data_IF_461327842014
#
_entry.id   IF_461327842014
#
_cell.length_a   1.000
_cell.length_b   1.000
_cell.length_c   1.000
_cell.angle_alpha   90.00
_cell.angle_beta   90.00
_cell.angle_gamma   90.00
#
_symmetry.space_group_name_H-M   'P 1'
#
loop_
_entity.id
_entity.type
_entity.pdbx_description
1 polymer ?
#
# COMPACT_ATOMS: atom_id res chain seq x y z
N UNK A 1 -22.39 -50.26 -49.28
CA UNK A 1 -21.64 -51.13 -48.66
C UNK A 1 -21.81 -50.59 -47.26
N UNK A 2 -22.51 -51.28 -46.48
CA UNK A 2 -22.42 -52.58 -45.27
C UNK A 2 -20.71 -52.67 -44.65
N UNK A 3 -20.85 -52.54 -43.49
CA UNK A 3 -20.76 -53.27 -42.21
C UNK A 3 -20.90 -52.52 -41.20
N UNK A 4 -21.23 -52.93 -40.10
CA UNK A 4 -21.95 -54.23 -39.26
C UNK A 4 -21.34 -53.44 -37.54
N UNK A 5 -22.18 -53.45 -37.12
CA UNK A 5 -22.35 -53.25 -35.28
C UNK A 5 -21.77 -54.23 -34.82
N UNK A 6 -21.21 -53.63 -33.52
CA UNK A 6 -21.01 -54.21 -32.21
C UNK A 6 -21.44 -54.17 -30.90
N UNK A 7 -22.95 -54.45 -30.95
CA UNK A 7 -22.88 -54.43 -29.24
C UNK A 7 -22.55 -55.57 -28.36
N UNK A 8 -21.88 -55.32 -27.21
CA UNK A 8 -21.69 -55.95 -26.26
C UNK A 8 -22.01 -55.30 -24.20
N UNK A 9 -22.17 -56.06 -23.80
CA UNK A 9 -23.60 -55.68 -22.80
C UNK A 9 -22.98 -55.79 -20.90
N UNK A 10 -23.49 -54.82 -20.16
CA UNK A 10 -23.43 -54.61 -18.95
C UNK A 10 -22.83 -55.19 -17.76
N UNK A 11 -22.57 -54.62 -17.02
CA UNK A 11 -22.30 -54.85 -15.66
C UNK A 11 -23.14 -53.58 -15.02
N UNK A 12 -23.85 -54.56 -13.99
CA UNK A 12 -24.78 -53.31 -12.66
C UNK A 12 -23.79 -53.33 -12.08
N UNK A 13 -23.33 -53.02 -11.22
CA UNK A 13 -22.43 -52.80 -9.55
C UNK A 13 -23.41 -51.11 -9.02
N UNK A 14 -23.51 -51.40 -8.02
CA UNK A 14 -24.33 -51.04 -7.13
C UNK A 14 -23.66 -49.33 -6.62
N UNK A 15 -25.02 -49.04 -6.19
CA UNK A 15 -24.94 -47.60 -5.47
C UNK A 15 -25.05 -47.83 -4.15
N UNK A 16 -23.58 -47.34 -3.35
CA UNK A 16 -23.41 -47.26 -2.20
C UNK A 16 -23.14 -45.70 -2.32
N UNK A 17 -24.24 -44.93 -1.27
CA UNK A 17 -24.23 -44.08 -0.39
C UNK A 17 -23.37 -43.76 0.35
N UNK A 18 -21.93 -43.11 0.17
CA UNK A 18 -20.94 -42.22 0.88
C UNK A 18 -21.97 -41.02 1.72
N UNK A 19 -22.28 -41.07 2.56
CA UNK A 19 -22.96 -40.28 3.15
C UNK A 19 -21.42 -39.38 3.75
N UNK A 20 -20.92 -38.20 3.12
CA UNK A 20 -20.00 -37.20 3.06
C UNK A 20 -20.21 -36.00 4.58
N UNK A 21 -19.65 -36.70 5.70
CA UNK A 21 -20.03 -35.88 6.98
C UNK A 21 -18.89 -34.41 6.33
N UNK A 22 -19.49 -33.35 6.36
CA UNK A 22 -18.91 -31.98 5.31
C UNK A 22 -18.24 -31.73 6.72
N UNK A 23 -16.89 -31.63 7.41
CA UNK A 23 -15.61 -31.23 8.04
C UNK A 23 -15.64 -29.57 8.31
N UNK A 24 -16.07 -29.39 9.35
CA UNK A 24 -15.96 -27.75 9.06
C UNK A 24 -15.14 -27.77 8.52
N UNK A 25 -15.06 -26.47 7.55
CA UNK A 25 -13.67 -25.93 7.09
C UNK A 25 -12.77 -24.68 8.20
N UNK A 26 -11.65 -25.52 8.64
CA UNK A 26 -10.88 -24.52 9.91
C UNK A 26 -10.28 -23.58 8.89
N UNK A 27 -11.02 -22.11 8.90
CA UNK A 27 -10.27 -20.35 8.23
C UNK A 27 -8.79 -20.82 8.78
N UNK A 28 -7.90 -21.25 7.60
CA UNK A 28 -6.63 -20.98 7.51
C UNK A 28 -6.19 -19.85 7.74
N UNK A 29 -5.39 -19.04 8.12
CA UNK A 29 -5.29 -17.78 8.23
C UNK A 29 -3.91 -18.20 6.70
N UNK A 30 -4.35 -17.51 5.60
CA UNK A 30 -3.33 -17.52 4.36
C UNK A 30 -2.47 -16.54 5.09
N UNK A 31 -1.24 -17.43 5.29
CA UNK A 31 0.18 -16.15 5.39
C UNK A 31 0.42 -15.69 4.01
N UNK A 32 0.47 -14.14 4.32
CA UNK A 32 1.17 -13.05 3.52
C UNK A 32 2.66 -14.27 3.17
N UNK A 33 2.41 -14.71 1.51
CA UNK A 33 3.79 -15.07 1.25
C UNK A 33 4.95 -13.93 1.21
N UNK A 34 5.39 -13.47 2.06
CA UNK A 34 6.67 -13.04 1.78
C UNK A 34 7.55 -14.15 1.41
N UNK A 35 7.93 -13.53 -0.05
CA UNK A 35 8.80 -14.10 -0.70
C UNK A 35 10.17 -14.14 -0.52
N UNK A 36 10.49 -15.09 0.75
CA UNK A 36 11.89 -15.02 1.12
C UNK A 36 11.88 -16.82 1.46
N UNK A 37 13.14 -17.31 1.47
CA UNK A 37 13.18 -19.30 0.87
C UNK A 37 13.55 -18.89 2.62
N UNK A 38 12.56 -18.92 3.36
CA UNK A 38 12.45 -19.12 5.05
C UNK A 38 12.55 -20.93 5.05
N UNK A 39 13.20 -21.68 5.55
CA UNK A 39 13.52 -23.05 5.38
C UNK A 39 12.74 -23.53 6.53
N UNK A 40 11.74 -24.58 5.98
CA UNK A 40 10.86 -25.18 7.56
C UNK A 40 11.54 -24.85 8.90
N UNK A 41 12.81 -25.55 9.49
CA UNK A 41 13.14 -25.35 10.65
C UNK A 41 12.99 -24.02 11.25
N UNK A 42 13.08 -22.99 10.44
CA UNK A 42 13.38 -21.18 10.64
C UNK A 42 11.54 -20.84 10.86
N UNK A 43 10.88 -21.63 9.71
CA UNK A 43 9.63 -21.37 10.37
C UNK A 43 8.75 -22.15 11.49
N UNK A 44 9.00 -23.17 11.67
CA UNK A 44 9.15 -23.88 12.98
C UNK A 44 9.39 -22.83 14.31
N UNK A 45 10.33 -22.48 14.34
CA UNK A 45 11.55 -21.60 15.27
C UNK A 45 10.50 -20.50 15.00
N UNK A 46 10.41 -20.01 14.44
CA UNK A 46 9.60 -18.78 14.62
C UNK A 46 7.81 -18.78 15.11
N UNK A 47 7.28 -19.83 14.41
CA UNK A 47 6.18 -20.22 15.46
C UNK A 47 6.48 -20.37 16.76
N UNK A 48 6.92 -21.19 17.71
CA UNK A 48 7.42 -21.39 18.81
C UNK A 48 8.04 -20.30 19.80
N UNK A 49 8.81 -19.43 18.81
CA UNK A 49 8.72 -18.25 19.67
C UNK A 49 7.86 -17.07 19.82
N UNK A 50 7.16 -17.13 18.64
CA UNK A 50 5.73 -15.95 18.99
C UNK A 50 4.95 -16.85 19.52
N UNK A 51 4.63 -18.12 19.53
CA UNK A 51 3.45 -18.76 20.51
C UNK A 51 3.94 -18.24 21.90
N UNK A 52 5.18 -18.81 22.38
CA UNK A 52 5.74 -18.50 23.91
C UNK A 52 5.28 -17.01 24.40
N UNK A 53 6.13 -15.98 23.25
CA UNK A 53 5.82 -14.69 23.35
C UNK A 53 4.45 -14.32 23.47
N UNK A 54 3.24 -14.86 23.00
CA UNK A 54 2.35 -14.45 22.86
C UNK A 54 1.71 -14.81 24.36
N UNK A 55 2.03 -15.99 24.84
CA UNK A 55 1.39 -17.26 26.22
C UNK A 55 1.83 -16.13 27.57
N UNK A 56 3.58 -15.59 27.18
CA UNK A 56 3.51 -14.89 28.42
C UNK A 56 2.90 -13.87 28.31
N UNK A 57 3.12 -13.14 27.36
CA UNK A 57 2.15 -11.72 27.51
C UNK A 57 0.42 -12.13 28.18
N UNK A 58 -0.37 -13.08 27.35
CA UNK A 58 -1.24 -13.47 27.96
C UNK A 58 -1.32 -14.13 29.64
N UNK A 59 -0.42 -14.21 29.90
CA UNK A 59 -0.33 -14.20 31.24
C UNK A 59 -0.48 -13.36 32.29
N UNK A 60 0.92 -12.53 31.47
CA UNK A 60 0.98 -10.79 32.52
C UNK A 60 -0.23 -10.56 31.99
N UNK A 61 -0.83 -10.20 31.22
CA UNK A 61 -2.72 -9.82 30.89
C UNK A 61 -3.81 -9.94 31.72
N UNK A 62 -3.30 -11.30 31.85
CA UNK A 62 -4.74 -11.91 32.47
C UNK A 62 -4.57 -11.77 34.05
N UNK A 63 -3.74 -11.94 34.94
CA UNK A 63 -3.62 -11.54 36.32
C UNK A 63 -3.81 -10.35 36.51
N UNK A 64 -4.23 -9.09 35.56
CA UNK A 64 -5.11 -7.91 35.79
C UNK A 64 -6.41 -7.79 35.49
N UNK A 65 -7.22 -8.88 34.98
CA UNK A 65 -8.53 -9.04 34.43
C UNK A 65 -9.17 -9.23 35.75
N UNK A 66 -10.28 -8.70 35.77
CA UNK A 66 -11.19 -9.13 36.64
C UNK A 66 -12.36 -10.05 35.71
N UNK A 67 -13.55 -10.68 36.25
CA UNK A 67 -14.17 -11.12 35.84
C UNK A 67 -14.89 -10.22 34.41
N UNK A 68 -15.30 -9.48 34.59
CA UNK A 68 -16.12 -8.33 34.08
C UNK A 68 -15.05 -7.59 32.93
N UNK A 69 -14.40 -7.56 32.75
CA UNK A 69 -13.10 -6.80 32.02
C UNK A 69 -12.91 -8.20 30.86
N UNK A 70 -12.64 -9.89 31.62
CA UNK A 70 -12.23 -10.32 30.75
C UNK A 70 -13.73 -10.86 29.71
N UNK A 71 -15.15 -10.72 30.29
CA UNK A 71 -15.73 -10.90 29.26
C UNK A 71 -15.72 -10.14 28.07
N UNK A 72 -15.33 -8.76 28.18
CA UNK A 72 -15.19 -7.38 27.64
C UNK A 72 -14.35 -7.38 26.22
N UNK A 73 -13.17 -8.49 27.04
CA UNK A 73 -12.17 -8.71 25.83
C UNK A 73 -12.55 -10.06 25.09
N UNK A 74 -13.46 -10.66 25.95
CA UNK A 74 -14.21 -12.24 24.67
C UNK A 74 -14.83 -11.38 23.72
N UNK A 75 -15.76 -10.60 23.66
CA UNK A 75 -16.72 -10.28 23.19
C UNK A 75 -15.94 -9.28 22.19
N UNK A 76 -15.04 -8.76 22.07
CA UNK A 76 -13.98 -8.27 21.07
C UNK A 76 -13.01 -8.92 20.40
N UNK A 77 -13.13 -10.26 20.82
CA UNK A 77 -12.09 -10.91 20.43
C UNK A 77 -11.85 -11.32 18.92
N UNK A 78 -12.77 -10.78 17.80
CA UNK A 78 -12.36 -10.73 16.63
C UNK A 78 -11.35 -9.49 16.11
N UNK A 79 -11.59 -8.70 16.91
CA UNK A 79 -10.80 -7.13 16.55
C UNK A 79 -9.50 -7.33 17.91
N UNK A 80 -9.18 -7.58 19.00
CA UNK A 80 -8.21 -7.95 19.36
C UNK A 80 -7.30 -8.90 18.69
N UNK A 81 -7.82 -9.80 17.61
CA UNK A 81 -6.95 -11.03 16.84
C UNK A 81 -6.41 -9.89 16.07
N UNK A 82 -7.16 -9.49 14.91
CA UNK A 82 -6.40 -8.44 14.60
C UNK A 82 -5.51 -7.31 14.90
N UNK A 83 -5.89 -6.78 15.69
CA UNK A 83 -4.48 -5.93 16.38
C UNK A 83 -3.61 -6.98 16.76
N UNK A 84 -3.33 -7.88 17.51
CA UNK A 84 -2.41 -9.09 17.60
C UNK A 84 -1.46 -8.93 16.48
N UNK A 85 -2.19 -9.61 15.56
CA UNK A 85 -1.74 -10.00 14.13
C UNK A 85 -0.58 -8.79 13.52
N UNK A 86 -1.45 -7.84 13.57
CA UNK A 86 -0.97 -6.75 13.13
C UNK A 86 0.51 -6.34 13.44
N UNK A 87 0.11 -6.31 15.20
CA UNK A 87 1.49 -6.06 16.02
C UNK A 87 2.76 -6.87 15.92
N UNK A 88 2.18 -8.32 15.61
CA UNK A 88 3.33 -9.56 15.27
C UNK A 88 3.70 -9.24 13.98
N UNK A 89 3.11 -9.00 13.20
CA UNK A 89 4.14 -8.63 11.45
C UNK A 89 4.39 -7.27 12.14
N UNK A 90 3.92 -6.07 12.63
CA UNK A 90 5.11 -5.28 12.73
C UNK A 90 6.31 -5.33 13.30
N UNK A 91 6.35 -6.53 14.71
CA UNK A 91 7.32 -6.87 15.05
C UNK A 91 8.56 -7.23 14.07
N UNK A 92 7.91 -8.40 13.62
CA UNK A 92 8.69 -9.05 12.47
C UNK A 92 9.59 -7.81 11.65
N UNK A 93 8.58 -7.23 10.89
CA UNK A 93 9.22 -6.28 9.74
C UNK A 93 9.97 -5.48 10.39
N UNK A 94 10.17 -4.96 11.87
CA UNK A 94 11.05 -4.14 12.31
C UNK A 94 12.01 -4.78 12.29
N UNK A 95 12.49 -6.12 12.82
CA UNK A 95 13.40 -7.12 12.97
C UNK A 95 14.37 -7.50 11.80
N UNK A 96 13.61 -7.47 10.59
CA UNK A 96 13.76 -8.52 9.65
C UNK A 96 14.23 -7.31 8.52
N UNK A 97 13.81 -6.62 8.09
CA UNK A 97 14.01 -5.74 7.08
C UNK A 97 15.22 -4.93 6.90
N UNK A 98 16.78 -5.07 7.79
CA UNK A 98 17.58 -3.82 7.69
C UNK A 98 18.72 -4.20 7.24
N UNK A 99 18.89 -5.76 6.51
CA UNK A 99 19.86 -5.70 5.11
C UNK A 99 19.40 -6.10 4.59
N UNK A 100 18.57 -6.59 3.99
CA UNK A 100 17.82 -6.73 2.34
C UNK A 100 18.19 -5.75 1.50
N UNK A 101 18.85 -5.83 0.47
CA UNK A 101 19.49 -4.36 -1.12
C UNK A 101 19.72 -3.52 -0.30
N UNK A 102 20.61 -3.64 0.77
CA UNK A 102 21.32 -2.33 1.29
C UNK A 102 21.81 -1.33 0.70
N UNK A 103 22.78 -2.22 -0.62
CA UNK A 103 23.41 -2.36 -1.79
C UNK A 103 22.77 -1.50 -2.42
N UNK A 104 21.20 -1.03 -2.09
CA UNK A 104 20.28 -0.24 -3.16
C UNK A 104 20.25 0.89 -2.74
N UNK A 105 21.12 1.57 -1.64
CA UNK A 105 21.04 3.26 -1.19
C UNK A 105 22.31 3.66 -1.71
N UNK A 106 22.08 4.72 -1.68
CA UNK A 106 23.07 5.85 -2.43
C UNK A 106 23.29 7.23 -1.31
N UNK A 107 24.15 7.91 -0.88
CA UNK A 107 24.09 9.21 -0.44
C UNK A 107 23.78 10.25 -1.03
N UNK A 108 22.21 10.96 -0.54
CA UNK A 108 21.77 12.16 -1.05
C UNK A 108 21.82 12.95 -0.43
N UNK A 109 22.40 14.36 -0.96
CA UNK A 109 21.86 15.83 -1.02
C UNK A 109 20.38 16.65 -0.79
N UNK A 110 20.30 15.74 -2.07
CA UNK A 110 18.62 16.66 -2.54
C UNK A 110 17.86 16.98 -1.63
N UNK A 111 17.15 18.30 -1.52
CA UNK A 111 16.10 18.42 -0.47
C UNK A 111 14.94 18.86 -1.35
N UNK A 112 13.83 18.83 -1.01
CA UNK A 112 12.80 19.80 -1.20
C UNK A 112 13.27 21.49 -1.79
N UNK A 113 12.06 22.23 -2.87
CA UNK A 113 12.11 22.97 -3.14
C UNK A 113 12.29 24.21 -1.84
N UNK A 114 12.80 25.19 -1.79
CA UNK A 114 12.75 25.93 -0.75
C UNK A 114 11.03 26.46 -0.68
N UNK A 115 10.60 26.95 -1.72
CA UNK A 115 9.45 27.19 -1.70
C UNK A 115 7.94 25.98 -1.36
N UNK A 116 8.63 24.90 -1.08
CA UNK A 116 7.88 23.82 -0.75
C UNK A 116 6.99 23.77 0.49
N UNK A 117 5.81 24.18 1.19
CA UNK A 117 5.07 24.17 2.53
C UNK A 117 3.92 23.32 2.35
N UNK A 118 4.14 22.45 3.09
CA UNK A 118 2.16 21.27 3.33
C UNK A 118 1.45 22.44 3.92
N UNK A 119 0.38 22.83 2.88
CA UNK A 119 -0.77 23.32 3.19
C UNK A 119 -1.51 22.91 3.89
N UNK A 120 -2.67 23.90 5.11
CA UNK A 120 -3.79 22.95 5.85
C UNK A 120 -4.59 21.99 5.29
N UNK A 121 -5.59 21.62 5.68
CA UNK A 121 -6.15 20.41 5.29
C UNK A 121 -7.40 20.64 4.22
N UNK A 122 -7.75 21.73 5.00
CA UNK A 122 -9.22 22.62 4.54
C UNK A 122 -9.14 23.23 3.30
N UNK A 123 -7.16 23.93 3.09
CA UNK A 123 -6.79 24.33 1.73
C UNK A 123 -6.82 23.50 0.67
N UNK A 124 -6.01 22.24 1.02
CA UNK A 124 -6.37 21.32 0.44
C UNK A 124 -7.74 20.70 0.01
N UNK A 125 -8.49 20.29 0.98
CA UNK A 125 -9.59 20.00 0.72
C UNK A 125 -10.52 21.05 -0.79
N UNK A 126 -10.77 22.10 -0.12
CA UNK A 126 -10.74 23.48 -0.86
C UNK A 126 -10.28 23.08 -2.49
N UNK A 127 -8.81 22.81 -2.82
CA UNK A 127 -8.39 22.85 -4.12
C UNK A 127 -8.76 21.81 -4.72
N UNK A 128 -8.83 20.59 -3.96
CA UNK A 128 -9.40 19.41 -4.90
C UNK A 128 -10.56 19.10 -5.02
N UNK A 129 -11.66 20.24 -4.23
CA UNK A 129 -13.09 20.05 -5.09
C UNK A 129 -13.33 21.05 -5.72
N UNK A 130 -12.55 21.39 -6.31
CA UNK A 130 -12.43 22.85 -7.42
C UNK A 130 -11.92 21.89 -8.94
N UNK A 131 -11.19 20.87 -8.39
CA UNK A 131 -10.64 20.09 -9.39
C UNK A 131 -11.43 18.75 -9.85
N UNK A 132 -11.83 18.06 -8.86
CA UNK A 132 -12.68 17.19 -9.04
C UNK A 132 -14.37 17.17 -7.92
N UNK A 133 -15.04 18.07 -9.28
CA UNK A 133 -16.48 18.37 -8.26
C UNK A 133 -17.34 17.26 -7.72
N UNK A 134 -17.80 17.45 -6.75
CA UNK A 134 -18.46 16.00 -6.12
C UNK A 134 -18.15 15.44 -5.26
N UNK A 135 -16.60 15.65 -4.74
CA UNK A 135 -16.15 14.98 -3.76
C UNK A 135 -16.62 15.68 -2.58
N UNK A 136 -17.27 14.55 -1.82
CA UNK A 136 -17.93 14.46 -0.53
C UNK A 136 -17.27 15.12 1.06
N UNK A 137 -17.81 14.37 1.77
CA UNK A 137 -16.82 14.60 3.28
C UNK A 137 -15.66 14.42 3.01
N UNK A 138 -14.63 14.93 4.25
CA UNK A 138 -13.26 14.77 5.01
C UNK A 138 -13.44 15.35 6.11
N UNK A 139 -12.35 13.91 6.82
CA UNK A 139 -12.68 14.37 8.36
C UNK A 139 -11.47 15.07 8.51
N UNK A 140 -11.32 16.34 8.19
CA UNK A 140 -10.46 17.64 8.87
C UNK A 140 -10.10 17.41 10.04
N UNK A 141 -10.95 16.75 11.13
CA UNK A 141 -10.40 16.71 12.29
C UNK A 141 -8.93 15.90 12.54
N UNK A 142 -8.93 14.93 12.05
CA UNK A 142 -7.88 13.96 12.33
C UNK A 142 -6.20 14.76 11.90
N UNK A 143 -6.11 16.30 11.41
CA UNK A 143 -5.15 17.23 11.28
C UNK A 143 -4.73 17.53 12.44
N UNK A 144 -6.34 17.59 13.97
CA UNK A 144 -5.44 17.97 15.13
C UNK A 144 -4.63 16.76 16.31
N UNK A 145 -4.54 15.55 15.20
CA UNK A 145 -4.15 14.36 15.80
C UNK A 145 -2.40 14.65 15.67
N UNK A 146 -1.40 13.87 16.64
CA UNK A 146 -0.21 14.04 16.47
C UNK A 146 0.20 13.20 15.21
N UNK A 147 1.34 13.95 14.69
CA UNK A 147 1.82 13.17 13.31
C UNK A 147 2.27 11.28 13.87
N UNK A 148 1.74 10.21 12.81
CA UNK A 148 2.55 9.53 12.97
C UNK A 148 4.01 9.63 12.74
N UNK A 149 5.04 8.43 13.62
CA UNK A 149 6.15 8.89 13.26
C UNK A 149 6.50 8.41 11.93
N UNK A 150 7.97 9.44 11.29
CA UNK A 150 8.09 9.16 9.85
C UNK A 150 7.18 10.47 8.76
N UNK A 151 5.67 10.48 9.59
CA UNK A 151 5.78 11.31 8.52
C UNK A 151 5.85 12.97 8.84
N UNK A 152 6.04 13.76 7.82
CA UNK A 152 5.80 14.99 7.44
C UNK A 152 5.16 16.23 8.30
N UNK A 153 3.76 15.67 7.58
CA UNK A 153 2.48 16.43 7.30
C UNK A 153 1.38 15.35 7.09
N UNK A 154 0.02 16.76 7.48
CA UNK A 154 -1.43 15.78 6.77
C UNK A 154 -1.33 15.97 5.97
N UNK A 155 -1.87 14.62 4.45
CA UNK A 155 -2.50 15.33 3.06
C UNK A 155 -4.08 14.78 2.99
N UNK A 156 -4.41 15.55 2.41
CA UNK A 156 -5.98 15.50 1.99
C UNK A 156 -6.31 14.49 0.74
N UNK A 157 -6.41 13.29 0.21
CA UNK A 157 -6.28 12.14 -0.75
C UNK A 157 -7.47 12.08 -0.84
N UNK A 158 -8.45 11.91 -1.80
CA UNK A 158 -9.63 11.56 -2.81
C UNK A 158 -9.26 9.85 -2.44
N UNK A 159 -10.15 9.34 -2.18
CA UNK A 159 -10.81 7.68 -2.51
C UNK A 159 -10.79 7.51 -3.86
N UNK A 160 -10.03 6.68 -4.64
CA UNK A 160 -10.13 6.83 -5.99
C UNK A 160 -11.34 6.42 -6.31
N UNK A 161 -12.35 5.57 -5.67
CA UNK A 161 -13.41 4.89 -5.85
C UNK A 161 -14.22 6.16 -6.18
N UNK A 162 -13.87 7.41 -5.67
CA UNK A 162 -15.02 8.71 -5.35
C UNK A 162 -14.91 9.23 -6.70
N UNK A 163 -13.75 8.78 -7.43
CA UNK A 163 -13.91 9.54 -9.14
C UNK A 163 -13.96 8.77 -10.37
N UNK A 164 -13.45 7.07 -10.00
CA UNK A 164 -13.43 6.64 -11.46
C UNK A 164 -13.51 5.10 -11.12
N UNK A 165 -14.38 4.24 -11.78
CA UNK A 165 -14.53 2.96 -11.85
C UNK A 165 -13.53 1.62 -11.47
N UNK A 166 -12.34 2.46 -12.08
CA UNK A 166 -11.03 1.56 -11.65
C UNK A 166 -9.75 2.14 -11.01
N UNK A 167 -8.81 1.92 -10.32
CA UNK A 167 -7.92 2.40 -9.62
C UNK A 167 -6.89 3.27 -11.20
N UNK A 168 -6.63 2.35 -12.15
CA UNK A 168 -6.44 2.98 -13.35
C UNK A 168 -7.05 3.82 -14.04
N UNK A 169 -7.95 4.14 -14.04
CA UNK A 169 -9.19 5.62 -14.63
C UNK A 169 -8.41 6.61 -13.70
N UNK A 170 -8.37 6.63 -12.62
CA UNK A 170 -8.62 7.29 -11.42
C UNK A 170 -7.02 8.04 -11.56
N UNK A 171 -6.08 7.15 -11.96
CA UNK A 171 -4.55 7.54 -12.42
C UNK A 171 -4.69 8.74 -13.81
N UNK A 172 -5.28 8.11 -14.56
CA UNK A 172 -5.32 8.64 -15.93
C UNK A 172 -6.54 9.96 -15.31
N UNK A 173 -7.37 10.13 -14.58
CA UNK A 173 -7.83 11.26 -14.15
C UNK A 173 -6.99 12.44 -13.22
N UNK A 174 -6.00 12.37 -13.07
CA UNK A 174 -4.98 12.83 -11.94
C UNK A 174 -3.94 13.48 -12.83
N UNK A 175 -3.35 12.34 -13.62
CA UNK A 175 -2.53 12.86 -14.64
C UNK A 175 -3.07 13.67 -15.78
N UNK A 176 -4.27 13.87 -16.46
CA UNK A 176 -5.25 14.79 -16.85
C UNK A 176 -5.30 16.39 -16.30
N UNK A 177 -5.55 16.01 -15.01
CA UNK A 177 -5.98 17.46 -14.32
C UNK A 177 -4.19 17.63 -13.56
N UNK A 178 -3.63 17.21 -13.77
CA UNK A 178 -1.96 17.76 -13.34
C UNK A 178 -1.84 18.54 -15.08
N UNK A 179 -2.04 17.80 -16.42
CA UNK A 179 -1.70 18.45 -17.61
C UNK A 179 -2.57 19.88 -17.67
N UNK A 180 -3.89 20.09 -17.37
CA UNK A 180 -4.22 21.18 -17.71
C UNK A 180 -3.64 22.29 -16.79
N UNK A 181 -2.96 21.79 -15.74
CA UNK A 181 -2.80 23.02 -14.89
C UNK A 181 -0.87 23.38 -14.72
N UNK A 182 0.00 22.54 -15.22
CA UNK A 182 0.77 22.77 -16.18
C UNK A 182 1.65 22.21 -17.28
N UNK A 183 2.38 22.14 -17.78
CA UNK A 183 3.13 21.17 -18.69
C UNK A 183 3.50 19.53 -17.98
N UNK A 184 2.71 19.00 -18.49
CA UNK A 184 2.69 17.13 -18.13
C UNK A 184 3.50 16.33 -19.25
N UNK A 185 4.81 16.09 -19.65
CA UNK A 185 5.00 15.02 -20.47
C UNK A 185 5.01 13.19 -19.68
N UNK A 186 3.89 12.95 -20.48
CA UNK A 186 3.37 11.52 -20.26
C UNK A 186 4.42 10.73 -21.17
N UNK A 187 5.19 9.74 -20.43
CA UNK A 187 5.92 9.11 -21.70
C UNK A 187 5.41 7.41 -21.53
N UNK A 188 4.31 7.41 -21.22
CA UNK A 188 3.98 6.08 -21.24
C UNK A 188 2.20 5.87 -21.80
N UNK A 189 1.95 6.91 -22.03
CA UNK A 189 0.88 7.42 -22.78
C UNK A 189 0.14 6.28 -23.82
N UNK A 190 -1.13 5.22 -22.84
CA UNK A 190 -2.21 4.40 -23.49
C UNK A 190 -1.25 2.89 -23.30
N UNK A 191 -0.32 2.75 -21.72
CA UNK A 191 0.02 1.71 -20.92
C UNK A 191 -0.60 2.07 -19.87
N UNK A 192 -1.95 2.22 -19.31
CA UNK A 192 -2.10 2.46 -17.89
C UNK A 192 -3.03 1.40 -17.42
N UNK A 193 -3.38 0.61 -18.00
CA UNK A 193 -4.87 -0.54 -17.70
C UNK A 193 -3.69 -2.02 -16.51
N UNK A 194 -4.41 -2.61 -16.12
CA UNK A 194 -4.27 -3.11 -15.15
C UNK A 194 -2.91 -3.94 -15.28
N UNK A 195 -3.00 -4.97 -16.96
CA UNK A 195 -1.49 -5.53 -17.07
C UNK A 195 -0.41 -4.84 -17.23
N UNK A 196 -0.73 -2.72 -17.12
CA UNK A 196 0.88 -2.22 -17.10
C UNK A 196 0.68 -2.09 -15.85
N UNK A 197 -0.23 -1.00 -15.16
CA UNK A 197 -0.12 -0.71 -13.81
C UNK A 197 -0.72 -0.78 -12.70
N UNK A 198 -0.05 -1.30 -11.09
CA UNK A 198 -0.74 -2.16 -10.46
C UNK A 198 -0.21 -1.25 -9.26
N UNK A 199 -1.35 -1.19 -8.11
CA UNK A 199 -0.84 -1.07 -6.56
C UNK A 199 -0.28 -1.96 -6.21
N UNK A 200 0.67 -1.66 -5.31
CA UNK A 200 1.25 -2.88 -4.34
C UNK A 200 0.62 -3.31 -3.47
N UNK A 201 0.34 -4.65 -3.38
CA UNK A 201 -0.30 -4.91 -2.14
C UNK A 201 -0.58 -4.36 -0.49
N UNK A 202 0.86 -4.02 -0.15
CA UNK A 202 0.77 -3.07 1.02
C UNK A 202 0.26 -1.84 0.76
N UNK A 203 0.32 -1.08 -0.13
CA UNK A 203 -0.48 0.30 -0.50
C UNK A 203 -1.96 0.44 -0.70
N UNK A 204 -1.67 -0.96 -1.56
CA UNK A 204 -3.55 -1.16 -1.62
C UNK A 204 -4.15 -1.96 -0.27
N UNK A 205 -3.64 -2.40 0.54
CA UNK A 205 -4.34 -2.73 1.91
C UNK A 205 -4.25 -1.52 2.77
N UNK A 206 -2.88 -0.85 3.08
CA UNK A 206 -3.15 0.61 3.36
C UNK A 206 -4.45 1.53 3.62
N UNK A 207 -4.83 1.61 2.01
CA UNK A 207 -5.57 2.57 1.47
C UNK A 207 -7.17 1.85 1.96
N UNK A 208 -6.95 0.36 1.96
CA UNK A 208 -8.56 0.24 2.37
C UNK A 208 -8.37 0.19 3.98
N UNK A 209 -7.50 0.09 5.02
CA UNK A 209 -7.49 0.21 6.08
C UNK A 209 -7.80 2.25 6.71
N UNK A 210 -7.10 2.89 6.15
CA UNK A 210 -7.57 4.39 5.89
C UNK A 210 -8.99 4.85 5.43
N UNK A 211 -9.75 3.65 4.74
CA UNK A 211 -11.05 3.67 3.68
C UNK A 211 -11.96 3.05 4.72
N UNK A 212 -11.54 2.48 5.78
CA UNK A 212 -12.41 1.90 7.15
C UNK A 212 -12.49 2.52 8.34
N UNK A 213 -11.10 3.15 8.93
CA UNK A 213 -10.79 4.09 9.57
C UNK A 213 -11.87 5.85 9.30
N UNK A 214 -12.00 6.19 8.20
CA UNK A 214 -12.77 6.83 7.72
C UNK A 214 -13.70 7.13 6.65
N UNK A 215 -14.78 6.20 7.79
CA UNK A 215 -16.06 5.44 6.90
C UNK A 215 -16.87 6.41 6.41
N UNK A 216 -17.41 6.50 5.11
CA UNK A 216 -18.54 7.94 4.68
C UNK A 216 -17.80 9.11 4.41
N UNK A 217 -16.15 9.67 4.08
CA UNK A 217 -15.47 9.99 3.51
C UNK A 217 -15.09 9.47 2.24
N UNK A 218 -15.22 10.60 1.31
CA UNK A 218 -14.83 10.58 0.23
C UNK A 218 -13.02 11.17 -0.46
N UNK A 219 -12.57 12.23 0.76
CA UNK A 219 -11.37 12.97 1.02
C UNK A 219 -10.68 11.84 2.20
N UNK A 220 -9.60 11.59 2.43
CA UNK A 220 -8.98 10.60 3.34
C UNK A 220 -7.84 11.71 3.74
N UNK A 221 -7.80 11.65 5.23
CA UNK A 221 -6.57 12.20 5.68
C UNK A 221 -5.62 11.44 6.14
N UNK A 222 -4.41 11.89 5.50
CA UNK A 222 -3.35 10.68 5.41
C UNK A 222 -2.06 11.37 6.10
N UNK A 223 -1.36 10.97 6.77
CA UNK A 223 0.02 11.15 7.53
C UNK A 223 1.25 10.67 6.34
N UNK A 224 1.83 11.65 5.89
CA UNK A 224 2.79 11.54 5.21
C UNK A 224 4.10 12.14 4.79
N UNK A 225 4.62 11.59 4.12
CA UNK A 225 6.27 12.24 3.93
C UNK A 225 6.08 12.34 2.44
N UNK A 226 7.18 13.40 1.95
CA UNK A 226 7.00 13.67 0.25
C UNK A 226 8.55 13.30 -0.23
N UNK A 227 9.24 12.15 0.31
CA UNK A 227 9.71 11.57 -0.37
C UNK A 227 11.72 11.72 0.03
N UNK A 228 11.70 12.49 1.43
CA UNK A 228 12.94 12.71 2.26
C UNK A 228 13.58 11.86 2.63
N UNK A 229 12.35 10.38 3.44
CA UNK A 229 12.82 9.67 4.30
C UNK A 229 13.98 8.34 3.79
N UNK A 230 13.02 8.18 2.12
CA UNK A 230 14.07 7.18 1.57
C UNK A 230 14.41 7.50 0.65
N UNK A 231 15.22 9.12 0.78
CA UNK A 231 15.98 9.61 -0.79
C UNK A 231 17.12 8.36 -0.32
N UNK A 232 17.83 8.52 -1.43
CA UNK A 232 18.72 7.92 -2.35
C UNK A 232 18.62 5.86 -2.18
N UNK A 233 17.65 5.72 -1.78
CA UNK A 233 17.00 4.21 -1.85
C UNK A 233 16.22 4.34 -2.90
N UNK A 234 16.63 2.66 -3.66
CA UNK A 234 15.76 2.54 -4.74
C UNK A 234 14.39 2.14 -4.47
N UNK A 235 13.61 2.11 -5.25
CA UNK A 235 12.23 1.68 -4.63
C UNK A 235 11.33 0.26 -3.86
N UNK A 236 12.49 -0.78 -4.44
CA UNK A 236 12.63 -2.41 -3.85
C UNK A 236 13.05 -2.15 -2.63
N UNK A 237 14.11 -1.46 -2.43
CA UNK A 237 14.72 -1.16 -0.61
C UNK A 237 14.14 -0.24 0.04
N UNK A 238 13.50 0.38 -0.85
CA UNK A 238 12.39 1.20 0.70
C UNK A 238 10.89 0.56 0.56
N UNK A 239 10.50 0.02 -0.42
CA UNK A 239 9.62 -1.24 0.06
C UNK A 239 9.44 -2.45 1.32
N UNK A 240 10.61 -2.48 1.18
CA UNK A 240 11.63 -3.65 2.05
C UNK A 240 11.52 -3.00 3.46
N UNK A 241 12.34 -1.32 3.55
CA UNK A 241 12.61 -1.12 5.00
C UNK A 241 12.01 -0.01 5.26
N UNK A 242 10.47 -0.18 4.65
CA UNK A 242 9.20 0.15 5.33
C UNK A 242 9.00 0.09 6.88
N UNK A 243 8.66 1.00 7.50
CA UNK A 243 8.61 0.48 9.34
C UNK A 243 6.71 -0.48 9.31
N UNK A 244 6.56 -0.81 9.67
CA UNK A 244 5.10 -1.69 9.89
C UNK A 244 3.90 -1.25 9.64
N UNK A 245 3.47 0.16 10.19
CA UNK A 245 2.73 0.92 9.60
C UNK A 245 2.54 2.47 8.53
N UNK A 246 4.20 1.74 7.72
CA UNK A 246 4.48 2.42 6.45
C UNK A 246 3.94 1.63 5.22
N UNK A 247 3.74 3.03 4.10
CA UNK A 247 3.56 2.24 2.77
C UNK A 247 3.78 3.06 1.74
N UNK A 248 3.79 2.32 0.84
CA UNK A 248 4.70 3.47 -0.50
C UNK A 248 3.01 3.80 -1.01
N UNK A 249 3.47 5.13 -1.02
CA UNK A 249 2.40 6.15 -2.32
C UNK A 249 2.81 5.69 -3.68
N UNK A 250 1.63 5.68 -4.06
CA UNK A 250 1.48 5.94 -5.83
C UNK A 250 1.24 5.95 -6.14
N UNK A 251 1.17 6.94 -7.89
CA UNK A 251 0.60 7.72 -8.40
C UNK A 251 -0.34 8.70 -8.38
N UNK A 252 -1.30 7.58 -8.39
CA UNK A 252 -2.76 8.47 -7.70
C UNK A 252 -2.56 10.08 -6.48
N UNK A 253 -2.18 8.86 -5.55
CA UNK A 253 -1.94 9.58 -4.49
C UNK A 253 -1.04 10.49 -4.78
N UNK A 254 0.77 10.41 -4.66
CA UNK A 254 1.15 11.20 -4.80
C UNK A 254 1.40 12.38 -5.88
N UNK A 255 0.38 12.32 -7.19
CA UNK A 255 -0.38 12.93 -8.31
C UNK A 255 -1.47 14.06 -7.48
N UNK A 256 -2.07 13.70 -6.64
CA UNK A 256 -3.01 14.24 -5.75
C UNK A 256 -2.38 15.15 -5.15
N UNK A 257 -0.88 14.90 -4.33
CA UNK A 257 -0.35 15.38 -3.14
C UNK A 257 0.41 16.75 -4.40
N UNK A 258 0.60 16.36 -5.61
CA UNK A 258 1.33 17.82 -6.38
C UNK A 258 -0.10 18.51 -6.91
N UNK A 259 -1.11 17.86 -7.06
CA UNK A 259 -2.61 19.07 -7.65
C UNK A 259 -2.65 19.68 -6.65
N UNK A 260 -2.51 19.90 -5.00
CA UNK A 260 -2.23 20.72 -4.29
C UNK A 260 -1.24 21.60 -4.00
N UNK A 261 -0.15 20.84 -4.10
CA UNK A 261 1.36 21.51 -3.78
C UNK A 261 1.64 21.03 -5.03
N UNK A 262 1.64 22.18 -6.13
CA UNK A 262 2.49 21.81 -7.50
C UNK A 262 3.87 22.47 -7.70
N UNK A 263 4.33 23.29 -5.94
CA UNK A 263 5.74 23.90 -5.82
C UNK A 263 6.90 22.50 -5.31
N UNK A 264 6.10 21.38 -5.12
CA UNK A 264 6.50 20.43 -4.28
C UNK A 264 7.86 19.93 -5.20
N UNK A 265 7.52 19.68 -6.83
CA UNK A 265 8.42 19.59 -8.18
C UNK A 265 8.14 20.75 -8.96
N UNK A 266 8.82 21.78 -8.89
CA UNK A 266 8.82 22.50 -9.43
C UNK A 266 10.55 22.89 -10.34
N UNK A 267 11.05 22.33 -9.80
CA UNK A 267 12.78 22.80 -10.47
C UNK A 267 13.47 21.16 -10.62
N UNK A 268 14.04 20.85 -11.71
CA UNK A 268 15.18 19.68 -11.71
C UNK A 268 15.93 19.83 -10.64
N UNK A 269 16.38 20.73 -9.55
CA UNK A 269 17.83 20.68 -9.08
C UNK A 269 16.49 19.89 -7.57
N UNK A 270 15.38 19.82 -7.18
CA UNK A 270 15.10 19.13 -6.46
C UNK A 270 14.77 17.68 -6.46
N UNK A 271 15.02 17.06 -5.38
CA UNK A 271 14.21 15.71 -5.10
C UNK A 271 13.11 15.36 -5.54
N UNK A 272 13.38 14.04 -6.58
CA UNK A 272 12.63 13.23 -7.73
C UNK A 272 11.54 12.23 -7.37
N UNK A 273 11.10 11.59 -7.65
CA UNK A 273 9.94 10.85 -6.68
C UNK A 273 9.79 9.58 -7.62
N UNK A 274 10.24 8.56 -7.05
CA UNK A 274 9.47 7.04 -7.55
C UNK A 274 8.12 6.63 -6.79
N UNK A 275 7.39 6.60 -7.10
CA UNK A 275 6.26 6.21 -6.20
C UNK A 275 6.25 4.33 -6.00
N UNK A 276 6.61 4.21 -5.16
CA UNK A 276 6.99 2.86 -4.54
C UNK A 276 5.57 2.39 -4.33
N UNK A 277 4.09 2.69 -3.75
CA UNK A 277 2.78 2.72 -3.55
C UNK A 277 2.30 2.10 -4.98
N UNK A 278 3.09 1.99 -6.37
CA UNK A 278 2.72 1.38 -7.62
C UNK A 278 3.75 0.08 -8.08
N UNK A 279 3.62 -0.54 -8.84
CA UNK A 279 4.20 -1.38 -9.43
C UNK A 279 3.91 -1.43 -11.41
N UNK A 280 5.15 -1.38 -12.21
CA UNK A 280 5.24 -1.24 -13.35
C UNK A 280 5.40 -2.37 -14.72
N UNK A 281 4.29 -3.42 -15.48
CA UNK A 281 5.32 -3.99 -16.49
C UNK A 281 5.00 -3.29 -17.51
N UNK A 282 6.55 -3.01 -18.30
CA UNK A 282 6.59 -2.21 -19.68
C UNK A 282 6.11 -3.37 -20.54
N UNK A 283 5.86 -4.47 -20.61
CA UNK A 283 5.32 -5.43 -21.51
C UNK A 283 3.85 -5.90 -21.55
N UNK A 284 3.38 -5.58 -20.15
CA UNK A 284 2.11 -6.12 -19.68
C UNK A 284 1.65 -6.94 -19.55
N UNK A 285 3.01 -7.75 -19.53
CA UNK A 285 3.27 -9.77 -19.21
C UNK A 285 3.35 -9.75 -18.18
N UNK A 286 2.51 -9.30 -17.04
CA UNK A 286 2.55 -9.47 -15.76
C UNK A 286 4.49 -9.43 -14.74
N UNK A 287 5.17 -9.16 -15.98
CA UNK A 287 6.46 -9.12 -14.84
C UNK A 287 6.87 -7.23 -14.61
N UNK A 288 6.48 -6.93 -13.54
CA UNK A 288 6.65 -5.97 -12.01
C UNK A 288 7.72 -5.74 -11.87
N UNK A 289 8.61 -5.14 -12.82
CA UNK A 289 10.14 -4.96 -12.35
C UNK A 289 10.47 -3.64 -12.64
N UNK A 290 9.07 -2.39 -12.83
CA UNK A 290 9.30 -1.19 -12.41
C UNK A 290 8.60 -0.66 -11.44
N UNK A 291 8.89 0.80 -11.37
CA UNK A 291 8.54 1.68 -10.31
C UNK A 291 7.68 3.13 -11.68
N UNK A 292 6.30 3.43 -11.21
CA UNK A 292 6.39 4.67 -12.18
C UNK A 292 6.84 5.84 -11.00
N UNK A 293 7.01 7.04 -11.73
CA UNK A 293 7.79 7.88 -11.43
C UNK A 293 7.63 9.30 -11.84
N UNK A 294 8.14 10.75 -10.94
CA UNK A 294 7.54 11.99 -11.24
C UNK A 294 8.56 12.58 -11.44
N UNK A 295 9.31 13.18 -12.46
CA UNK A 295 10.29 14.10 -12.54
C UNK A 295 10.11 15.30 -13.06
N UNK A 296 11.47 16.21 -12.86
CA UNK A 296 10.96 17.72 -13.41
C UNK A 296 12.03 17.96 -13.97
N UNK A 297 11.95 17.82 -15.29
CA UNK A 297 13.03 18.13 -16.85
C UNK A 297 12.64 20.21 -17.26
N UNK A 298 13.57 20.18 -18.28
CA UNK A 298 13.17 21.18 -18.74
C UNK A 298 11.98 21.75 -19.18
N UNK A 299 11.35 22.30 -18.52
CA UNK A 299 9.94 23.11 -18.08
C UNK A 299 9.26 22.88 -18.32
N UNK A 300 8.86 21.81 -17.72
CA UNK A 300 7.63 20.81 -16.89
C UNK A 300 7.54 19.76 -16.11
N UNK A 301 6.91 19.15 -15.74
CA UNK A 301 6.82 17.49 -15.12
C UNK A 301 6.50 16.83 -16.16
N UNK A 302 7.67 15.43 -15.87
CA UNK A 302 7.45 14.24 -16.45
C UNK A 302 7.00 13.37 -15.79
N UNK A 303 6.09 12.69 -16.44
CA UNK A 303 5.51 10.99 -16.13
C UNK A 303 6.18 10.05 -16.48
N UNK A 304 7.12 8.94 -15.99
CA UNK A 304 7.77 8.11 -16.80
C UNK A 304 7.41 6.97 -15.93
N UNK A 305 8.45 6.05 -15.91
CA UNK A 305 8.99 4.69 -15.22
C UNK A 305 10.35 4.33 -15.28
N UNK A 306 10.91 3.47 -14.43
CA UNK A 306 12.59 3.23 -14.13
C UNK A 306 12.41 1.68 -13.16
N UNK A 307 13.77 1.04 -13.51
CA UNK A 307 13.75 0.23 -12.78
C UNK A 307 13.80 0.58 -11.66
N UNK A 308 13.05 -0.63 -10.78
CA UNK A 308 12.93 -1.01 -9.03
C UNK A 308 13.96 -0.56 -8.28
N UNK A 309 14.89 -1.68 -8.56
CA UNK A 309 16.16 -2.27 -8.15
C UNK A 309 17.14 -0.98 -8.37
N UNK A 310 16.78 0.24 -9.26
CA UNK A 310 18.05 1.20 -8.98
C UNK A 310 17.99 2.19 -8.17
N UNK A 311 18.92 2.43 -7.16
CA UNK A 311 19.12 3.82 -6.45
C UNK A 311 20.24 4.74 -7.00
N UNK A 312 19.31 5.96 -6.73
CA UNK A 312 19.74 7.36 -7.24
C UNK A 312 19.95 8.41 -6.40
N UNK A 313 20.92 9.16 -6.28
CA UNK A 313 20.77 10.49 -5.69
C UNK A 313 19.68 11.65 -5.93
N UNK A 314 19.47 11.35 -6.93
CA UNK A 314 18.42 12.77 -6.96
C UNK A 314 17.16 11.93 -7.09
N UNK A 315 16.64 10.99 -6.26
CA UNK A 315 15.39 10.77 -6.04
C UNK A 315 15.15 9.89 -4.69
N UNK A 316 13.67 10.12 -4.25
CA UNK A 316 13.04 9.85 -3.08
C UNK A 316 11.79 9.30 -2.98
N UNK A 317 11.50 8.66 -2.36
CA UNK A 317 10.43 7.33 -2.46
C UNK A 317 9.53 8.17 -1.06
N UNK A 318 8.44 8.73 -1.46
CA UNK A 318 7.05 9.40 -1.33
C UNK A 318 6.59 7.93 0.01
N UNK A 319 5.98 7.65 1.35
CA UNK A 319 5.55 7.04 1.96
C UNK A 319 4.51 7.73 2.89
N UNK A 320 3.03 6.97 2.91
CA UNK A 320 2.11 6.96 3.76
C UNK A 320 2.15 6.45 5.06
N UNK A 321 1.50 7.01 6.11
CA UNK A 321 1.54 6.24 7.80
C UNK A 321 0.13 5.90 8.01
N UNK A 322 -0.19 4.67 8.56
CA UNK A 322 -1.28 4.15 9.28
C UNK A 322 -1.06 4.75 10.48
N UNK A 323 -2.10 5.20 11.35
CA UNK A 323 -2.08 5.99 12.18
C UNK A 323 -3.15 5.26 13.12
N UNK A 324 -2.69 4.62 14.43
CA UNK A 324 -4.24 4.22 15.64
C UNK A 324 -4.96 5.11 16.30
N UNK A 325 -6.50 4.42 15.91
CA UNK A 325 -7.02 5.24 16.50
C UNK A 325 -7.02 4.81 17.95
N UNK A 326 -7.03 5.82 18.83
CA UNK A 326 -7.07 5.65 19.90
C UNK A 326 -8.77 6.03 20.25
#
# INVERSE_FOLDING_TARGET
MKFKNAVRPGAQEGLTMATSQATPRQNQIVPLHLSGNTTEQQNTQLQEFLGDAMLEAYRTAIEQLDQQSAQAVLDMHRKLKTEVAERVVEIIHRHTCSDKYKDEEVESDRTYPPTYRVRPIEAQVTELRKIFPGLGKCNERLQRKPLPEGAEAWFAIPRWQALAGTYNEAVEMVLGALSTRRKVANRIVGKMDAKYLRQSERSKLAEKILGEQQEGCDLLVVGAQAGMLHRGSSARRTRVSMAGNEFGLGVFTFGCMLLTHPERLSTGDTLMIDCSGDEYSVRGDYSFDRVPLFDFDIGGLEFSIFYEDRARNLWGTPTGFLYKLV
#
